data_IF_176171508914
#
_entry.id   IF_176171508914
#
_cell.length_a   1.000
_cell.length_b   1.000
_cell.length_c   1.000
_cell.angle_alpha   90.00
_cell.angle_beta   90.00
_cell.angle_gamma   90.00
#
_symmetry.space_group_name_H-M   'P 1'
#
loop_
_entity.id
_entity.type
_entity.pdbx_description
1 polymer ?
#
# COMPACT_ATOMS: atom_id res chain seq x y z
N UNK A 1 15.25 -23.30 7.10
CA UNK A 1 15.17 -22.13 6.25
C UNK A 1 13.55 -22.06 5.32
N UNK A 2 13.33 -21.06 5.22
CA UNK A 2 11.79 -20.25 4.79
C UNK A 2 12.19 -20.67 3.24
N UNK A 3 11.08 -21.43 2.70
CA UNK A 3 11.18 -21.59 0.63
C UNK A 3 9.89 -20.47 0.81
N UNK A 4 10.90 -19.88 0.40
CA UNK A 4 10.18 -18.38 -0.26
C UNK A 4 9.54 -19.42 -1.81
N UNK A 5 7.92 -19.14 -1.91
CA UNK A 5 7.23 -19.83 -3.31
C UNK A 5 7.96 -18.97 -4.21
N UNK A 6 8.42 -19.29 -5.65
CA UNK A 6 8.49 -18.69 -6.73
C UNK A 6 7.20 -18.44 -7.21
N UNK A 7 6.15 -18.87 -6.72
CA UNK A 7 4.85 -18.41 -7.15
C UNK A 7 4.05 -17.97 -6.30
N UNK A 8 3.70 -16.96 -6.02
CA UNK A 8 2.61 -16.56 -5.53
C UNK A 8 0.69 -17.33 -5.86
N UNK A 9 0.58 -18.01 -4.51
CA UNK A 9 -0.84 -18.75 -4.91
C UNK A 9 -1.52 -17.49 -5.67
N UNK A 10 -2.68 -18.04 -6.53
CA UNK A 10 -3.51 -17.09 -7.28
C UNK A 10 -4.31 -16.34 -5.85
N UNK A 11 -4.76 -16.99 -4.94
CA UNK A 11 -5.66 -16.77 -3.74
C UNK A 11 -4.44 -15.69 -2.59
N UNK A 12 -3.00 -14.85 -3.14
CA UNK A 12 -2.34 -14.12 -1.90
C UNK A 12 -2.81 -12.74 -2.86
N UNK A 13 -2.60 -11.98 -2.04
CA UNK A 13 -2.70 -10.29 -2.19
C UNK A 13 -1.36 -9.75 -2.53
N UNK A 14 -1.54 -9.17 -4.49
CA UNK A 14 -0.30 -9.04 -4.83
C UNK A 14 0.33 -7.81 -4.37
N UNK A 15 -0.41 -7.00 -3.40
CA UNK A 15 0.21 -5.53 -3.32
C UNK A 15 1.22 -6.41 -1.42
N UNK A 16 0.79 -7.24 -0.74
CA UNK A 16 1.17 -7.86 0.24
C UNK A 16 2.16 -8.78 0.14
N UNK A 17 2.14 -9.66 -1.61
CA UNK A 17 3.49 -9.97 -1.46
C UNK A 17 4.28 -9.37 -2.17
N UNK A 18 4.13 -8.28 -2.99
CA UNK A 18 4.85 -7.54 -3.30
C UNK A 18 6.19 -6.70 -2.00
N UNK A 19 5.37 -6.44 -1.09
CA UNK A 19 5.97 -5.79 -0.18
C UNK A 19 6.40 -6.80 0.65
N UNK A 20 6.36 -7.92 1.14
CA UNK A 20 7.09 -8.80 1.23
C UNK A 20 8.56 -9.00 1.16
N UNK A 21 8.40 -8.79 -0.59
CA UNK A 21 9.64 -9.14 -1.45
C UNK A 21 10.14 -7.65 -1.36
N UNK A 22 9.91 -6.81 -1.50
CA UNK A 22 10.36 -5.62 -1.11
C UNK A 22 11.09 -5.32 0.52
N UNK A 23 10.72 -5.76 1.31
CA UNK A 23 11.30 -5.33 2.76
C UNK A 23 11.93 -6.63 2.76
N UNK A 24 11.97 -7.70 2.13
CA UNK A 24 12.62 -8.14 2.39
C UNK A 24 14.17 -8.43 1.43
N UNK A 25 14.17 -7.74 0.49
CA UNK A 25 15.38 -7.49 -0.75
C UNK A 25 15.94 -6.64 0.72
N UNK A 26 15.34 -5.44 1.19
CA UNK A 26 16.19 -4.59 1.35
C UNK A 26 16.86 -4.66 3.08
N UNK A 27 15.77 -6.39 3.16
CA UNK A 27 16.55 -6.68 4.84
C UNK A 27 18.49 -7.14 4.02
N UNK A 28 18.39 -7.85 3.27
CA UNK A 28 19.16 -8.52 2.70
C UNK A 28 20.30 -7.33 2.26
N UNK A 29 19.58 -6.09 1.29
CA UNK A 29 20.44 -5.11 1.03
C UNK A 29 21.90 -5.86 0.04
N UNK A 30 21.77 -6.50 -1.14
CA UNK A 30 22.83 -7.32 -1.61
C UNK A 30 23.45 -6.33 -2.13
N UNK A 31 23.64 -5.27 -3.07
CA UNK A 31 24.00 -4.48 -3.50
C UNK A 31 25.00 -2.78 -2.44
N UNK A 32 25.88 -2.69 -3.29
CA UNK A 32 26.63 -1.55 -2.57
C UNK A 32 26.21 -0.29 -2.41
N UNK A 33 25.19 -0.02 -3.70
CA UNK A 33 24.47 1.23 -3.62
C UNK A 33 22.97 0.72 -4.72
N UNK A 34 21.89 1.47 -4.26
CA UNK A 34 20.91 1.43 -5.35
C UNK A 34 19.94 0.39 -4.98
N UNK A 35 19.70 -0.42 -3.95
CA UNK A 35 18.57 -0.94 -3.21
C UNK A 35 17.37 -0.36 -2.95
N UNK A 36 17.27 0.98 -2.67
CA UNK A 36 16.13 1.79 -2.99
C UNK A 36 15.38 1.81 -3.85
N UNK A 37 16.61 2.32 -5.45
CA UNK A 37 15.64 1.77 -6.52
C UNK A 37 15.18 0.37 -7.13
N UNK A 38 15.99 -0.63 -6.62
CA UNK A 38 15.77 -2.05 -7.10
C UNK A 38 14.41 -2.33 -6.34
N UNK A 39 14.53 -2.10 -5.20
CA UNK A 39 12.99 -2.56 -4.55
C UNK A 39 11.92 -2.09 -5.35
N UNK A 40 12.27 -0.96 -5.25
CA UNK A 40 10.64 -0.17 -5.90
C UNK A 40 10.27 -0.61 -7.11
N UNK A 41 11.65 -1.12 -8.15
CA UNK A 41 11.54 -1.79 -9.63
C UNK A 41 10.71 -2.93 -9.48
N UNK A 42 11.29 -4.49 -8.62
CA UNK A 42 10.95 -5.57 -8.43
C UNK A 42 9.41 -5.08 -7.60
N UNK A 43 9.23 -4.14 -6.16
CA UNK A 43 7.61 -4.50 -6.53
C UNK A 43 6.68 -4.06 -7.14
N UNK A 44 7.34 -3.30 -8.07
CA UNK A 44 6.30 -2.67 -9.13
C UNK A 44 6.22 -3.98 -10.58
N UNK A 45 7.74 -5.07 -11.04
CA UNK A 45 7.38 -5.67 -11.74
C UNK A 45 6.31 -6.79 -10.86
N UNK A 46 6.51 -7.03 -9.77
CA UNK A 46 5.61 -8.38 -9.50
C UNK A 46 3.93 -7.85 -9.70
N UNK A 47 3.82 -6.67 -9.14
CA UNK A 47 2.56 -5.97 -8.95
C UNK A 47 1.67 -5.75 -10.58
N UNK A 48 2.87 -5.61 -11.36
CA UNK A 48 2.47 -5.28 -12.87
C UNK A 48 1.88 -6.48 -13.62
N UNK A 49 2.55 -7.84 -12.93
CA UNK A 49 2.09 -8.88 -13.12
C UNK A 49 0.37 -9.56 -13.08
N UNK A 50 0.00 -8.71 -11.66
CA UNK A 50 -0.98 -9.14 -11.12
C UNK A 50 -2.37 -8.02 -11.84
N UNK A 51 -1.31 -6.93 -11.64
CA UNK A 51 -2.41 -5.27 -12.35
C UNK A 51 -1.46 -4.74 -13.25
N UNK A 52 -1.95 -5.07 -14.73
CA UNK A 52 -0.98 -4.92 -15.76
C UNK A 52 -1.87 -3.52 -15.78
N UNK A 53 -0.63 -2.25 -15.98
CA UNK A 53 -1.16 -1.11 -15.89
C UNK A 53 -0.82 -0.01 -14.73
N UNK A 54 -1.09 -0.65 -13.64
CA UNK A 54 -1.29 -0.08 -12.51
C UNK A 54 0.46 0.00 -11.99
N UNK A 55 1.11 1.18 -12.50
CA UNK A 55 2.36 1.73 -11.72
C UNK A 55 2.14 2.20 -10.24
N UNK A 56 2.61 1.69 -9.36
CA UNK A 56 2.88 2.44 -7.77
C UNK A 56 4.21 3.40 -7.37
N UNK A 57 4.08 4.82 -7.74
CA UNK A 57 4.83 5.61 -6.87
C UNK A 57 5.31 5.63 -5.61
N UNK A 58 6.16 6.06 -5.20
CA UNK A 58 6.51 6.54 -3.70
C UNK A 58 6.90 7.91 -3.82
N UNK A 59 6.95 8.59 -2.62
CA UNK A 59 7.36 9.97 -2.67
C UNK A 59 7.40 10.59 -3.37
N UNK A 60 6.25 11.17 -4.08
CA UNK A 60 6.37 12.09 -4.58
C UNK A 60 6.39 13.61 -4.53
N UNK A 61 5.94 13.95 -2.98
CA UNK A 61 5.96 15.26 -1.95
C UNK A 61 7.14 14.51 -0.94
N UNK A 62 7.44 15.75 -0.36
CA UNK A 62 8.76 15.57 0.76
C UNK A 62 8.09 15.17 1.76
N UNK A 63 6.47 15.20 2.30
CA UNK A 63 6.11 14.59 3.42
C UNK A 63 5.59 12.99 3.21
N UNK A 64 5.46 12.90 1.82
CA UNK A 64 5.35 10.93 1.45
C UNK A 64 6.48 10.77 1.51
N UNK A 65 7.57 10.87 1.05
CA UNK A 65 8.79 10.57 0.85
C UNK A 65 9.34 10.25 2.39
N UNK A 66 8.93 11.68 3.43
CA UNK A 66 9.45 10.61 5.19
C UNK A 66 8.77 9.60 5.61
N UNK A 67 7.43 9.67 5.04
CA UNK A 67 6.27 8.51 5.45
C UNK A 67 6.77 7.23 4.91
N UNK A 68 7.03 7.44 3.62
CA UNK A 68 7.52 6.08 3.01
C UNK A 68 8.75 5.62 3.75
N UNK A 69 9.82 6.59 4.15
CA UNK A 69 11.33 6.10 4.64
C UNK A 69 10.69 5.42 5.77
N UNK A 70 9.79 5.66 7.01
CA UNK A 70 9.69 5.60 8.38
C UNK A 70 8.45 4.10 7.91
N UNK A 71 8.04 3.99 7.53
CA UNK A 71 7.10 2.87 6.60
C UNK A 71 7.77 1.94 6.50
N UNK A 72 8.92 1.29 5.69
CA UNK A 72 9.93 1.08 5.15
C UNK A 72 11.07 0.29 6.35
N UNK A 73 11.36 1.51 7.05
CA UNK A 73 12.15 0.93 8.32
C UNK A 73 11.34 0.63 9.35
N UNK A 74 10.22 0.85 9.66
CA UNK A 74 9.43 0.30 10.94
C UNK A 74 8.90 -1.05 10.20
N UNK A 75 8.57 -1.93 8.90
CA UNK A 75 8.14 -2.84 8.59
C UNK A 75 10.15 -3.64 8.80
N UNK A 76 11.23 -3.04 8.13
CA UNK A 76 12.26 -3.91 8.57
C UNK A 76 12.86 -3.91 10.09
N UNK A 77 12.42 -2.90 10.71
CA UNK A 77 12.74 -3.29 11.94
C UNK A 77 11.66 -4.32 12.97
N UNK A 78 10.41 -4.58 12.67
CA UNK A 78 9.51 -4.79 13.48
C UNK A 78 9.38 -6.47 13.09
N UNK A 79 9.93 -6.60 11.56
CA UNK A 79 10.00 -7.94 10.62
C UNK A 79 8.48 -8.03 9.88
N UNK A 80 7.64 -7.21 10.33
CA UNK A 80 6.34 -6.76 9.49
C UNK A 80 6.19 -6.36 8.56
N UNK A 81 6.11 -6.98 7.26
CA UNK A 81 5.99 -6.30 6.19
C UNK A 81 4.41 -5.77 6.19
N UNK A 82 3.62 -6.11 6.60
CA UNK A 82 2.19 -5.40 6.28
C UNK A 82 2.35 -4.33 6.84
N UNK A 83 3.20 -3.55 7.53
CA UNK A 83 2.96 -2.23 7.86
C UNK A 83 2.86 -0.84 6.68
N UNK A 84 3.80 -1.56 5.61
CA UNK A 84 5.21 -0.87 4.61
C UNK A 84 2.96 -1.64 3.65
N UNK A 85 2.60 -2.87 3.29
CA UNK A 85 1.84 -2.93 2.42
C UNK A 85 0.49 -2.16 2.48
N UNK A 86 -0.17 -1.83 3.39
CA UNK A 86 -1.18 -0.91 3.91
C UNK A 86 -1.02 0.73 3.44
N UNK A 87 0.21 0.61 3.41
CA UNK A 87 0.56 2.32 2.65
C UNK A 87 0.37 2.31 1.14
N UNK A 88 1.50 0.54 0.66
CA UNK A 88 1.63 0.25 -0.73
C UNK A 88 -0.07 0.23 -1.63
N UNK A 89 -0.71 -0.29 -0.43
CA UNK A 89 -1.98 -0.36 -1.13
C UNK A 89 -2.85 0.88 -1.09
N UNK A 90 -2.43 1.83 -0.37
CA UNK A 90 -3.70 3.61 -0.34
C UNK A 90 -2.84 3.80 -1.69
N UNK A 91 -1.45 3.54 -2.44
CA UNK A 91 -0.84 4.43 -3.39
C UNK A 91 -1.04 3.90 -4.56
N UNK A 92 -1.21 2.57 -4.72
CA UNK A 92 -1.79 1.42 -5.71
C UNK A 92 -3.23 1.40 -5.96
N UNK A 93 -4.09 2.01 -5.03
CA UNK A 93 -5.31 2.59 -5.29
C UNK A 93 -5.56 4.00 -6.18
N UNK A 94 -4.45 4.66 -5.45
CA UNK A 94 -4.24 6.47 -6.21
C UNK A 94 -4.03 6.08 -7.69
N UNK A 95 -3.02 5.48 -7.83
CA UNK A 95 -2.34 5.25 -9.12
C UNK A 95 -3.93 4.61 -9.73
N UNK A 96 -4.33 3.33 -9.70
CA UNK A 96 -5.95 2.88 -10.19
C UNK A 96 -6.49 4.15 -10.74
N UNK A 97 -7.15 4.84 -9.65
CA UNK A 97 -7.50 5.99 -10.00
C UNK A 97 -7.18 6.73 -10.66
N UNK A 98 -6.18 7.29 -10.77
CA UNK A 98 -5.37 8.56 -11.96
C UNK A 98 -5.52 7.63 -13.30
N UNK A 99 -5.59 6.56 -12.94
CA UNK A 99 -6.06 5.63 -14.82
C UNK A 99 -6.85 5.89 -15.23
N UNK A 100 -7.58 5.65 -14.28
CA UNK A 100 -9.42 5.94 -14.06
C UNK A 100 -9.82 7.28 -14.82
N UNK A 101 -9.55 7.82 -14.22
CA UNK A 101 -9.44 9.68 -14.61
C UNK A 101 -8.89 10.03 -15.79
N UNK A 102 -7.84 9.54 -16.12
CA UNK A 102 -7.04 9.86 -17.54
C UNK A 102 -7.34 9.13 -18.58
N UNK A 103 -8.63 7.74 -18.68
CA UNK A 103 -9.25 7.12 -19.43
C UNK A 103 -10.47 8.07 -20.10
N UNK A 104 -10.84 8.99 -19.35
CA UNK A 104 -11.58 10.43 -20.74
C UNK A 104 -13.12 9.35 -20.74
N UNK A 105 -14.04 10.24 -21.66
CA UNK A 105 -15.26 10.09 -22.39
C UNK A 105 -15.31 8.44 -23.13
N UNK A 106 -13.97 8.14 -23.77
CA UNK A 106 -14.30 6.75 -24.63
C UNK A 106 -14.96 5.53 -23.74
N UNK A 107 -15.30 5.95 -22.28
CA UNK A 107 -15.22 4.32 -21.76
C UNK A 107 -16.64 5.04 -20.28
N UNK A 108 -17.80 5.50 -20.79
CA UNK A 108 -18.66 5.77 -20.16
C UNK A 108 -19.44 4.56 -19.51
N UNK A 109 -18.79 3.92 -18.57
CA UNK A 109 -19.56 2.97 -17.51
C UNK A 109 -20.00 4.29 -16.97
N UNK A 110 -21.04 4.52 -16.95
CA UNK A 110 -22.27 5.43 -16.12
C UNK A 110 -21.44 6.45 -15.27
N UNK A 111 -21.58 7.66 -14.90
CA UNK A 111 -20.84 8.24 -13.92
C UNK A 111 -21.50 8.38 -12.78
N UNK A 112 -22.74 7.88 -12.36
CA UNK A 112 -23.61 7.25 -11.58
C UNK A 112 -22.46 6.34 -10.43
N UNK A 113 -21.58 5.75 -10.94
CA UNK A 113 -21.33 4.37 -9.66
C UNK A 113 -19.61 5.84 -9.21
N UNK A 114 -19.01 5.77 -10.20
CA UNK A 114 -18.07 6.94 -9.72
C UNK A 114 -18.35 7.26 -8.31
N UNK A 115 -19.76 8.42 -8.27
CA UNK A 115 -20.07 9.21 -7.21
C UNK A 115 -20.09 8.43 -6.38
N UNK A 116 -20.58 7.52 -6.01
CA UNK A 116 -21.36 6.62 -5.10
C UNK A 116 -19.68 5.71 -4.60
N UNK A 117 -18.80 5.39 -5.56
CA UNK A 117 -18.09 4.85 -5.10
C UNK A 117 -16.48 5.53 -4.15
N UNK A 118 -16.68 7.24 -4.32
CA UNK A 118 -15.79 8.16 -4.02
C UNK A 118 -16.58 8.99 -2.87
N UNK A 119 -17.89 8.89 -2.37
CA UNK A 119 -19.02 9.07 -1.26
C UNK A 119 -18.08 8.17 -0.38
N UNK A 120 -18.84 6.58 -0.49
CA UNK A 120 -18.41 5.37 0.35
C UNK A 120 -16.69 5.44 1.08
N UNK A 121 -15.99 5.73 0.05
CA UNK A 121 -14.09 5.77 0.10
C UNK A 121 -14.20 7.53 1.15
N UNK A 122 -14.51 8.02 1.36
CA UNK A 122 -14.91 9.55 1.89
C UNK A 122 -15.55 8.84 3.22
N UNK A 123 -16.39 8.32 3.66
CA UNK A 123 -16.86 7.89 4.79
C UNK A 123 -15.97 7.08 5.29
N UNK A 124 -15.26 5.76 5.14
CA UNK A 124 -13.94 5.33 5.25
C UNK A 124 -12.96 6.04 5.94
N UNK A 125 -12.78 7.44 4.87
CA UNK A 125 -11.54 7.71 5.41
C UNK A 125 -12.05 9.00 6.61
N UNK A 126 -13.35 9.27 7.06
CA UNK A 126 -13.72 10.16 8.18
C UNK A 126 -13.98 9.25 9.01
N UNK A 127 -14.25 8.11 9.11
CA UNK A 127 -14.54 6.82 10.65
C UNK A 127 -13.68 6.91 11.46
N UNK A 128 -12.04 7.01 10.69
CA UNK A 128 -10.45 6.70 11.67
C UNK A 128 -10.30 8.53 12.49
N UNK A 129 -11.16 9.01 12.59
CA UNK A 129 -11.41 10.49 13.58
C UNK A 129 -12.29 10.34 14.75
N UNK A 130 -13.41 9.77 14.65
CA UNK A 130 -14.18 9.71 15.99
C UNK A 130 -14.54 8.61 16.59
N UNK A 131 -12.96 7.99 16.63
CA UNK A 131 -13.20 6.90 18.09
C UNK A 131 -11.87 7.39 19.14
N UNK A 132 -12.79 8.26 19.66
CA UNK A 132 -11.98 8.61 20.96
C UNK A 132 -11.92 7.83 21.61
N UNK A 133 -11.01 6.88 22.37
CA UNK A 133 -10.53 5.68 23.70
C UNK A 133 -12.00 6.45 24.27
N UNK A 134 -12.59 5.59 25.31
CA UNK A 134 -13.17 5.98 26.61
C UNK A 134 -12.11 6.28 27.51
N UNK A 135 -12.13 7.37 28.04
CA UNK A 135 -11.70 7.73 29.23
C UNK A 135 -11.41 6.49 30.58
N UNK A 136 -10.33 5.99 30.75
CA UNK A 136 -10.03 5.41 31.96
C UNK A 136 -10.42 5.91 33.11
N UNK A 137 -11.67 5.49 33.48
CA UNK A 137 -11.94 6.75 35.05
C UNK A 137 -13.70 6.64 34.99
N UNK A 138 -13.72 5.41 35.53
CA UNK A 138 -14.92 4.69 36.54
C UNK A 138 -15.25 3.55 36.57
N UNK A 139 -14.31 2.47 37.34
CA UNK A 139 -14.47 1.50 38.36
C UNK A 139 -13.86 1.66 39.65
N UNK A 140 -14.80 2.55 40.37
CA UNK A 140 -15.41 2.28 41.83
C UNK A 140 -16.67 2.04 41.98
N UNK A 141 -16.44 0.58 43.28
CA UNK A 141 -17.61 0.16 43.94
C UNK A 141 -18.33 -0.33 43.70
N UNK A 142 -18.69 -2.04 43.46
CA UNK A 142 -19.03 -2.55 44.60
C UNK A 142 -18.03 -3.89 44.92
#
# INVERSE_FOLDING_TARGET
>A
MARYSTTLNDSDDPVAAASELKIEFLRICPFFDGNGLMSRLLFNFLLMNHYPHILVTFGESRSERSKYRHLVRESIRSQAPGIFSFFALQNAAGSALQQLEGLGPATQLELSDMSRLKADLSLVSGRNQEEGLPALGDLSLN
#
